data_IF_274905308680
#
_entry.id   IF_274905308680
#
_cell.length_a   1.000
_cell.length_b   1.000
_cell.length_c   1.000
_cell.angle_alpha   90.00
_cell.angle_beta   90.00
_cell.angle_gamma   90.00
#
_symmetry.space_group_name_H-M   'P 1'
#
loop_
_entity.id
_entity.type
_entity.pdbx_description
1 polymer ?
#
# COMPACT_ATOMS: atom_id res chain seq x y z
N UNK A 1 1.18 -5.16 -32.08
CA UNK A 1 0.47 -4.09 -32.26
C UNK A 1 -1.22 -4.85 -32.01
N UNK A 2 -1.34 -4.75 -31.09
CA UNK A 2 -2.77 -5.72 -30.43
C UNK A 2 -3.70 -4.29 -30.96
N UNK A 3 -4.43 -4.81 -32.16
CA UNK A 3 -5.61 -4.13 -32.67
C UNK A 3 -6.83 -3.55 -30.99
N UNK A 4 -7.05 -2.37 -30.94
CA UNK A 4 -7.67 -2.01 -30.24
C UNK A 4 -8.74 -2.27 -30.27
N UNK A 5 -9.57 -3.24 -29.61
CA UNK A 5 -11.02 -4.07 -29.34
C UNK A 5 -11.59 -2.43 -29.11
N UNK A 6 -12.74 -2.04 -29.73
CA UNK A 6 -13.60 -0.82 -29.94
C UNK A 6 -14.36 -0.71 -28.41
N UNK A 7 -14.34 -0.44 -27.45
CA UNK A 7 -14.53 0.03 -26.21
C UNK A 7 -16.48 0.11 -26.35
N UNK A 8 -17.41 0.35 -27.35
CA UNK A 8 -18.04 0.50 -27.91
C UNK A 8 -19.20 -0.44 -28.04
N UNK A 9 -18.71 -1.82 -28.18
CA UNK A 9 -19.25 -3.12 -27.98
C UNK A 9 -20.14 -3.81 -26.49
N UNK A 10 -20.21 -2.72 -25.85
CA UNK A 10 -20.64 -3.53 -24.05
C UNK A 10 -21.84 -4.26 -24.85
N UNK A 11 -22.53 -5.15 -24.18
CA UNK A 11 -23.21 -5.55 -24.41
C UNK A 11 -24.54 -4.71 -24.02
N UNK A 12 -25.37 -4.26 -25.08
CA UNK A 12 -26.69 -3.34 -24.23
C UNK A 12 -27.47 -4.59 -24.09
N UNK A 13 -28.72 -3.75 -23.01
CA UNK A 13 -29.83 -4.68 -22.81
C UNK A 13 -30.74 -4.40 -23.20
N UNK A 14 -30.86 -5.10 -24.45
CA UNK A 14 -32.16 -4.69 -25.35
C UNK A 14 -31.89 -3.46 -26.56
N UNK A 15 -30.15 -3.69 -26.49
CA UNK A 15 -29.80 -2.53 -27.46
C UNK A 15 -29.67 -0.67 -26.68
N UNK A 16 -29.95 -0.81 -25.23
CA UNK A 16 -29.95 -0.17 -24.67
C UNK A 16 -29.01 0.29 -23.26
N UNK A 17 -28.33 1.79 -23.27
CA UNK A 17 -27.55 1.30 -21.83
C UNK A 17 -28.42 0.68 -20.51
N UNK A 18 -27.36 0.44 -20.16
CA UNK A 18 -28.24 0.19 -18.63
C UNK A 18 -28.37 1.43 -17.88
N UNK A 19 -30.02 0.95 -17.09
CA UNK A 19 -30.63 2.92 -16.80
C UNK A 19 -29.82 3.00 -15.64
N UNK A 20 -29.80 3.66 -14.96
CA UNK A 20 -29.10 4.30 -13.56
C UNK A 20 -29.90 3.46 -12.37
N UNK A 21 -29.65 3.48 -11.35
CA UNK A 21 -30.43 2.63 -9.85
C UNK A 21 -31.75 3.94 -9.72
N UNK A 22 -31.27 5.34 -9.80
CA UNK A 22 -32.34 6.27 -9.78
C UNK A 22 -33.66 6.37 -10.92
N UNK A 23 -33.23 5.74 -11.93
CA UNK A 23 -34.24 5.41 -13.02
C UNK A 23 -35.12 3.92 -13.00
N UNK A 24 -34.33 2.77 -12.59
CA UNK A 24 -35.33 1.98 -11.50
C UNK A 24 -35.69 1.69 -10.76
N UNK A 25 -36.03 3.50 -9.62
CA UNK A 25 -36.64 3.42 -8.13
C UNK A 25 -38.18 3.29 -8.68
N UNK A 26 -39.14 2.69 -7.56
CA UNK A 26 -40.44 2.59 -8.15
C UNK A 26 -40.90 2.67 -6.82
N UNK A 27 -41.75 3.80 -5.97
CA UNK A 27 -42.14 4.22 -5.05
C UNK A 27 -42.47 2.80 -4.03
N UNK A 28 -42.37 2.61 -2.74
CA UNK A 28 -42.65 1.32 -2.09
C UNK A 28 -42.11 0.10 -2.25
N UNK A 29 -41.06 0.46 -3.26
CA UNK A 29 -39.88 -0.80 -3.55
C UNK A 29 -38.94 -0.53 -2.31
N UNK A 30 -38.41 -1.84 -1.50
CA UNK A 30 -37.61 -2.08 -0.44
C UNK A 30 -36.39 -3.03 -1.21
N UNK A 31 -34.90 -2.81 -1.08
CA UNK A 31 -34.47 -3.94 -1.24
C UNK A 31 -33.72 -4.62 0.06
N UNK A 32 -34.03 -4.02 1.34
CA UNK A 32 -33.75 -4.28 2.44
C UNK A 32 -34.66 -3.99 3.73
N UNK A 33 -34.85 -4.60 4.59
CA UNK A 33 -35.17 -3.94 6.53
C UNK A 33 -34.61 -3.72 6.70
N UNK A 34 -34.05 -2.63 7.47
CA UNK A 34 -33.31 -1.93 8.93
C UNK A 34 -33.77 -3.15 10.07
N UNK A 35 -32.94 -3.72 11.02
CA UNK A 35 -33.80 -4.01 12.32
C UNK A 35 -34.01 -3.21 13.10
N UNK A 36 -34.47 -3.20 13.76
CA UNK A 36 -35.78 -2.33 14.83
C UNK A 36 -34.21 -1.88 15.69
N UNK A 37 -34.45 -0.92 16.18
CA UNK A 37 -33.74 -0.01 16.91
C UNK A 37 -33.49 -1.05 18.23
N UNK A 38 -32.79 -1.34 18.74
CA UNK A 38 -32.23 -1.69 19.72
C UNK A 38 -31.89 -1.05 21.71
N UNK A 39 -31.88 0.48 20.76
CA UNK A 39 -31.42 1.28 21.89
C UNK A 39 -32.98 2.32 21.80
N UNK A 40 -32.92 3.41 23.28
CA UNK A 40 -34.30 4.30 23.23
C UNK A 40 -34.11 5.15 22.36
N UNK A 41 -35.06 5.96 22.10
CA UNK A 41 -34.95 6.61 20.75
C UNK A 41 -35.20 7.94 21.37
N UNK A 42 -34.32 8.91 20.89
CA UNK A 42 -34.02 10.32 21.60
C UNK A 42 -34.54 10.84 20.67
N UNK A 43 -35.51 12.27 21.07
CA UNK A 43 -36.01 13.33 20.77
C UNK A 43 -35.00 13.70 20.41
N UNK A 44 -34.73 13.81 18.68
CA UNK A 44 -33.12 15.63 18.10
C UNK A 44 -34.30 16.40 17.96
N UNK A 45 -33.63 17.83 17.88
CA UNK A 45 -34.05 19.31 18.11
C UNK A 45 -34.53 19.54 16.37
N UNK A 46 -35.93 19.80 16.15
CA UNK A 46 -36.46 19.77 15.05
C UNK A 46 -35.54 20.45 13.90
N UNK A 47 -35.50 21.47 14.53
CA UNK A 47 -33.83 22.39 13.92
C UNK A 47 -32.63 21.76 12.93
N UNK A 48 -32.42 20.92 14.08
CA UNK A 48 -31.07 19.86 13.61
C UNK A 48 -31.85 18.89 12.42
N UNK A 49 -33.15 18.38 12.18
CA UNK A 49 -33.23 17.55 11.38
C UNK A 49 -33.51 18.43 9.78
N UNK A 50 -33.05 17.26 8.98
CA UNK A 50 -33.53 17.65 7.42
C UNK A 50 -34.96 17.82 7.08
N UNK A 51 -35.46 19.00 6.92
CA UNK A 51 -36.49 19.27 6.27
C UNK A 51 -36.74 18.42 4.89
N UNK A 52 -36.25 18.06 4.47
CA UNK A 52 -37.15 16.78 3.62
C UNK A 52 -35.85 15.52 3.58
N UNK A 53 -37.01 14.61 3.39
CA UNK A 53 -36.69 13.51 2.95
C UNK A 53 -35.21 13.42 2.12
N UNK A 54 -34.23 12.25 2.18
CA UNK A 54 -33.51 11.90 1.48
C UNK A 54 -34.03 11.42 0.31
N UNK A 55 -33.86 11.71 -1.09
CA UNK A 55 -34.43 11.03 -2.54
C UNK A 55 -33.35 9.86 -2.50
N UNK A 56 -33.45 8.96 -2.07
CA UNK A 56 -32.90 7.57 -1.87
C UNK A 56 -33.53 6.80 -3.22
N UNK A 57 -33.56 6.00 -3.82
CA UNK A 57 -33.73 5.26 -5.15
C UNK A 57 -34.38 4.04 -4.43
N UNK A 58 -35.93 4.12 -4.62
CA UNK A 58 -36.36 2.80 -3.99
C UNK A 58 -36.61 1.77 -4.81
N UNK A 59 -36.05 0.52 -4.95
CA UNK A 59 -35.57 -0.95 -5.69
C UNK A 59 -36.06 -1.53 -4.52
N UNK A 60 -36.43 -3.24 -5.72
CA UNK A 60 -35.98 -4.50 -4.95
C UNK A 60 -34.91 -5.21 -4.57
N UNK A 61 -34.69 -6.08 -3.73
CA UNK A 61 -33.51 -6.75 -3.90
C UNK A 61 -32.71 -7.46 -5.04
N UNK A 62 -34.14 -7.56 -5.50
CA UNK A 62 -33.38 -8.25 -7.16
C UNK A 62 -33.15 -7.36 -8.27
N UNK A 63 -33.50 -6.27 -8.31
CA UNK A 63 -33.34 -5.12 -8.92
C UNK A 63 -31.82 -4.68 -8.87
N UNK A 64 -31.48 -4.36 -7.37
CA UNK A 64 -30.74 -4.36 -7.22
C UNK A 64 -29.19 -5.03 -7.65
N UNK A 65 -29.99 -6.78 -7.14
CA UNK A 65 -28.52 -7.40 -7.90
C UNK A 65 -28.50 -6.71 -9.10
N UNK A 66 -29.52 -7.36 -9.99
CA UNK A 66 -29.24 -7.16 -11.39
C UNK A 66 -28.27 -6.38 -11.92
N UNK A 67 -29.26 -5.38 -11.34
CA UNK A 67 -28.00 -3.72 -11.52
C UNK A 67 -26.61 -3.83 -11.54
N UNK A 68 -26.15 -4.09 -10.31
CA UNK A 68 -25.21 -4.21 -10.27
C UNK A 68 -24.00 -5.21 -10.33
N UNK A 69 -24.78 -6.66 -11.22
CA UNK A 69 -24.48 -7.98 -11.69
C UNK A 69 -23.84 -7.28 -13.00
N UNK A 70 -24.82 -6.62 -14.14
CA UNK A 70 -24.48 -6.02 -14.92
C UNK A 70 -23.52 -5.35 -14.99
N UNK A 71 -23.48 -4.39 -14.56
CA UNK A 71 -22.43 -3.46 -14.14
C UNK A 71 -21.29 -3.96 -14.23
N UNK A 72 -20.90 -4.74 -12.79
CA UNK A 72 -19.70 -5.91 -12.59
C UNK A 72 -19.24 -6.47 -14.36
N UNK A 73 -20.18 -6.95 -14.68
CA UNK A 73 -19.73 -7.68 -15.95
C UNK A 73 -19.55 -6.77 -16.99
N UNK A 74 -19.25 -5.28 -16.95
CA UNK A 74 -19.00 -4.59 -17.99
C UNK A 74 -17.53 -4.04 -17.16
N UNK A 75 -17.16 -4.51 -15.96
CA UNK A 75 -15.89 -4.08 -15.53
C UNK A 75 -14.69 -5.14 -16.05
N UNK A 76 -13.38 -4.68 -15.59
CA UNK A 76 -12.62 -5.66 -15.91
C UNK A 76 -12.32 -6.52 -14.63
N UNK A 77 -12.25 -7.84 -14.11
CA UNK A 77 -11.79 -8.53 -12.80
C UNK A 77 -10.68 -9.19 -13.36
N UNK A 78 -9.97 -9.29 -11.83
CA UNK A 78 -9.03 -10.36 -12.35
C UNK A 78 -9.85 -11.82 -12.23
N UNK A 79 -10.76 -12.10 -12.16
CA UNK A 79 -11.34 -13.54 -12.00
C UNK A 79 -11.89 -13.86 -13.46
N UNK A 80 -11.86 -12.68 -14.67
CA UNK A 80 -12.34 -12.78 -16.08
C UNK A 80 -11.44 -13.03 -16.79
N UNK A 81 -9.92 -12.39 -16.58
CA UNK A 81 -8.84 -12.08 -17.37
C UNK A 81 -7.63 -11.30 -17.26
N UNK A 82 -6.97 -11.20 -17.82
CA UNK A 82 -5.85 -10.56 -17.62
C UNK A 82 -6.15 -9.17 -17.43
N UNK A 83 -5.71 -8.67 -15.96
CA UNK A 83 -6.37 -7.14 -16.01
C UNK A 83 -5.04 -6.18 -15.31
N UNK A 84 -4.47 -5.39 -16.34
CA UNK A 84 -3.05 -4.32 -16.42
C UNK A 84 -3.71 -2.94 -16.01
N UNK A 85 -3.15 -2.43 -15.19
CA UNK A 85 -3.70 -1.32 -15.05
C UNK A 85 -1.79 -0.14 -14.60
N UNK A 86 -2.18 0.73 -15.43
CA UNK A 86 -1.33 1.78 -15.13
C UNK A 86 -0.05 1.92 -13.98
N UNK A 87 -0.82 1.74 -12.91
CA UNK A 87 0.11 2.03 -11.70
C UNK A 87 0.38 0.56 -11.18
N UNK A 88 0.38 -0.47 -11.78
CA UNK A 88 0.20 -1.65 -10.61
C UNK A 88 -0.18 -2.97 -11.75
N UNK A 89 0.58 -3.83 -11.36
CA UNK A 89 0.25 -5.32 -11.94
C UNK A 89 -1.11 -5.87 -11.52
N UNK A 90 -2.02 -6.07 -11.88
CA UNK A 90 -2.89 -6.52 -10.85
C UNK A 90 -2.57 -8.05 -11.13
N UNK A 91 -2.67 -8.63 -10.00
CA UNK A 91 -2.44 -10.44 -10.17
C UNK A 91 -3.85 -10.79 -10.15
N UNK A 92 -4.08 -12.04 -10.16
CA UNK A 92 -5.12 -12.99 -9.19
C UNK A 92 -5.05 -13.19 -8.01
N UNK A 93 -5.98 -12.86 -7.29
CA UNK A 93 -5.93 -13.52 -6.05
C UNK A 93 -6.29 -14.49 -5.51
N UNK A 94 -5.57 -15.66 -5.12
CA UNK A 94 -6.19 -16.99 -4.47
C UNK A 94 -7.24 -17.09 -4.02
N UNK A 95 -8.25 -17.71 -4.13
CA UNK A 95 -9.45 -18.25 -3.34
C UNK A 95 -9.44 -18.43 -2.14
N UNK A 96 -7.72 -19.58 -1.96
CA UNK A 96 -7.61 -20.32 -0.91
C UNK A 96 -7.07 -18.89 0.12
N UNK A 97 -6.59 -17.61 -0.09
CA UNK A 97 -6.00 -16.76 0.63
C UNK A 97 -7.59 -16.23 1.09
N UNK A 98 -8.42 -16.10 0.41
CA UNK A 98 -9.55 -15.53 1.07
C UNK A 98 -10.20 -16.40 1.92
N UNK A 99 -10.69 -17.77 1.86
CA UNK A 99 -11.11 -18.63 2.35
C UNK A 99 -10.19 -18.94 4.07
N UNK A 100 -8.73 -18.65 3.94
CA UNK A 100 -8.12 -18.24 5.24
C UNK A 100 -8.19 -16.81 5.96
N UNK A 101 -8.50 -16.16 5.82
CA UNK A 101 -9.08 -14.35 5.89
C UNK A 101 -10.23 -14.26 6.27
N UNK A 102 -11.09 -15.39 5.85
CA UNK A 102 -12.65 -15.42 6.29
C UNK A 102 -12.96 -16.46 7.41
N UNK A 103 -11.51 -16.82 8.19
CA UNK A 103 -11.57 -17.70 9.31
C UNK A 103 -12.00 -17.15 10.31
N UNK A 104 -12.64 -17.70 11.12
CA UNK A 104 -13.15 -16.67 12.23
C UNK A 104 -12.13 -16.76 13.63
N UNK A 105 -10.89 -18.12 13.19
CA UNK A 105 -10.13 -17.52 14.27
C UNK A 105 -9.38 -16.14 14.01
N UNK A 106 -9.01 -16.02 12.68
CA UNK A 106 -8.49 -14.44 12.42
C UNK A 106 -9.61 -13.33 12.03
N UNK A 107 -10.50 -13.72 12.07
CA UNK A 107 -11.74 -12.54 11.39
C UNK A 107 -12.17 -11.83 12.54
N UNK A 108 -12.40 -12.78 13.58
CA UNK A 108 -13.19 -12.34 15.13
C UNK A 108 -12.24 -11.98 16.03
N UNK A 109 -10.73 -11.92 15.99
CA UNK A 109 -10.20 -11.28 16.81
C UNK A 109 -9.98 -9.89 16.66
N UNK A 110 -10.39 -9.49 18.11
CA UNK A 110 -10.42 -7.80 18.03
C UNK A 110 -8.49 -7.54 18.05
N UNK A 111 -8.29 -6.67 17.75
CA UNK A 111 -7.05 -6.36 17.84
C UNK A 111 -6.40 -5.78 19.14
N UNK A 112 -7.68 -5.37 20.17
CA UNK A 112 -6.91 -5.24 21.33
C UNK A 112 -7.06 -5.97 22.64
N UNK A 113 -7.38 -7.51 22.24
CA UNK A 113 -7.14 -8.57 22.72
C UNK A 113 -5.58 -8.75 23.41
N UNK A 114 -5.50 -9.44 24.52
CA UNK A 114 -4.34 -9.53 25.37
C UNK A 114 -3.36 -10.43 24.54
N UNK A 115 -1.97 -10.38 24.64
CA UNK A 115 -1.20 -11.48 23.37
C UNK A 115 -1.54 -12.69 23.67
N UNK A 116 -1.66 -12.74 24.71
CA UNK A 116 -1.85 -14.25 25.36
C UNK A 116 -2.61 -14.70 24.20
N UNK A 117 -3.62 -14.20 23.96
CA UNK A 117 -4.90 -14.68 23.25
C UNK A 117 -4.64 -14.39 21.23
N UNK A 118 -3.46 -13.91 21.11
CA UNK A 118 -3.63 -13.48 19.67
C UNK A 118 -2.41 -13.81 19.16
N UNK A 119 -1.29 -15.22 19.75
CA UNK A 119 -0.27 -15.48 19.18
C UNK A 119 -0.16 -16.01 17.88
N UNK A 120 -1.53 -16.29 17.53
CA UNK A 120 -1.19 -16.59 15.69
C UNK A 120 -1.92 -15.62 15.13
N UNK A 121 -1.86 -14.22 15.16
CA UNK A 121 -2.13 -13.16 14.86
C UNK A 121 -0.70 -12.39 14.86
N UNK A 122 0.12 -12.04 15.93
CA UNK A 122 1.10 -12.41 16.33
C UNK A 122 2.25 -12.42 15.20
N UNK A 123 2.66 -14.13 14.95
CA UNK A 123 2.96 -14.51 14.41
C UNK A 123 3.00 -14.28 12.60
N UNK A 124 1.62 -14.19 12.49
CA UNK A 124 1.31 -13.99 11.30
C UNK A 124 2.44 -12.61 11.04
N UNK A 125 1.88 -11.29 11.28
CA UNK A 125 3.13 -10.29 11.07
C UNK A 125 4.76 -10.33 11.23
N UNK A 126 5.07 -11.31 12.39
CA UNK A 126 6.44 -11.58 12.33
C UNK A 126 6.60 -12.22 11.49
N UNK A 127 5.95 -13.36 10.92
CA UNK A 127 6.54 -14.21 9.70
C UNK A 127 6.56 -13.40 8.41
N UNK A 128 5.67 -12.41 8.30
CA UNK A 128 5.44 -11.91 6.89
C UNK A 128 6.54 -10.76 7.12
N UNK A 129 6.91 -10.54 8.37
CA UNK A 129 8.31 -9.40 8.38
C UNK A 129 9.26 -10.14 8.11
N UNK A 130 9.53 -10.99 8.48
CA UNK A 130 11.21 -11.27 8.04
C UNK A 130 10.96 -12.23 6.30
N UNK A 131 9.82 -12.47 5.75
CA UNK A 131 9.78 -12.31 4.28
C UNK A 131 10.01 -11.03 3.89
N UNK A 132 9.44 -10.28 4.20
CA UNK A 132 9.29 -9.00 3.51
C UNK A 132 11.07 -8.56 3.80
N UNK A 133 11.41 -9.11 4.97
CA UNK A 133 13.12 -8.11 5.04
C UNK A 133 13.63 -9.09 4.03
N UNK A 134 13.75 -10.16 3.31
CA UNK A 134 14.49 -10.95 3.00
C UNK A 134 13.98 -10.17 1.88
N UNK A 135 13.20 -10.67 1.02
CA UNK A 135 13.24 -10.11 -0.30
C UNK A 135 13.55 -8.68 -0.66
N UNK A 136 13.44 -7.95 0.26
CA UNK A 136 13.87 -6.47 0.43
C UNK A 136 15.60 -5.95 0.38
N UNK A 137 16.06 -6.54 1.47
CA UNK A 137 17.44 -6.90 2.01
C UNK A 137 17.33 -5.80 3.27
N UNK A 138 16.30 -5.55 3.71
CA UNK A 138 15.60 -4.75 5.20
C UNK A 138 16.49 -5.70 6.44
N UNK A 139 15.94 -4.98 7.78
CA UNK A 139 16.20 -5.93 8.86
C UNK A 139 14.89 -6.22 9.90
N UNK A 140 13.89 -4.73 9.49
CA UNK A 140 12.50 -5.37 10.81
C UNK A 140 11.54 -3.85 9.75
N UNK A 141 10.39 -4.63 10.07
CA UNK A 141 9.40 -4.33 9.06
C UNK A 141 8.03 -3.74 9.80
N UNK A 142 7.02 -2.68 9.87
CA UNK A 142 5.96 -2.33 9.86
C UNK A 142 4.64 -2.31 9.07
N UNK A 143 3.77 -3.02 9.28
CA UNK A 143 2.31 -3.16 8.78
C UNK A 143 1.34 -1.93 9.03
N UNK A 144 1.93 -1.29 9.51
CA UNK A 144 0.84 -0.03 9.76
C UNK A 144 0.28 0.97 8.93
N UNK A 145 1.31 0.95 7.32
CA UNK A 145 0.68 2.09 6.65
C UNK A 145 -0.62 1.58 5.36
N UNK A 146 -1.88 1.69 5.90
CA UNK A 146 -2.85 1.27 4.53
C UNK A 146 -2.70 0.92 3.32
N UNK A 147 -1.71 2.00 2.67
CA UNK A 147 -1.12 1.97 1.37
C UNK A 147 -0.01 2.66 1.39
N UNK A 148 0.29 2.80 -0.18
CA UNK A 148 1.39 2.99 -1.22
C UNK A 148 1.90 4.46 -0.62
N UNK A 149 1.24 5.67 -0.52
CA UNK A 149 1.29 6.84 -0.15
C UNK A 149 1.35 7.06 1.16
N UNK A 150 0.37 6.10 2.10
CA UNK A 150 0.97 6.10 3.57
C UNK A 150 2.38 5.44 4.05
N UNK A 151 2.61 4.57 3.05
CA UNK A 151 4.07 4.20 3.10
C UNK A 151 5.11 4.87 2.55
N UNK A 152 5.36 6.02 1.37
CA UNK A 152 6.14 7.28 1.04
C UNK A 152 5.90 7.91 2.50
N UNK A 153 4.85 8.60 3.11
CA UNK A 153 5.12 9.66 3.92
C UNK A 153 5.47 8.56 5.49
N UNK A 154 4.97 7.43 5.57
CA UNK A 154 5.63 6.76 6.85
C UNK A 154 7.59 6.94 6.38
N UNK A 155 8.20 6.77 5.22
CA UNK A 155 9.26 6.66 5.07
C UNK A 155 10.14 7.90 6.11
N UNK A 156 9.41 8.75 5.03
CA UNK A 156 10.40 10.60 5.27
C UNK A 156 9.92 10.50 6.59
N UNK A 157 8.75 10.30 7.68
CA UNK A 157 8.83 10.80 9.06
C UNK A 157 10.05 9.78 9.69
N UNK A 158 10.27 9.00 9.23
CA UNK A 158 11.27 7.89 9.83
C UNK A 158 12.46 9.02 9.81
N UNK A 159 12.79 9.29 8.27
CA UNK A 159 14.15 10.03 8.24
C UNK A 159 13.98 11.56 8.96
N UNK A 160 12.94 11.99 8.92
CA UNK A 160 12.76 13.45 9.87
C UNK A 160 13.02 13.00 11.44
N UNK A 161 12.50 11.78 11.79
CA UNK A 161 12.58 11.66 13.67
C UNK A 161 13.78 10.79 13.87
N UNK A 162 14.33 10.15 12.49
CA UNK A 162 15.77 9.99 12.54
C UNK A 162 17.05 11.63 12.61
N UNK A 163 16.46 12.07 11.58
CA UNK A 163 17.49 13.79 12.02
C UNK A 163 17.34 14.35 13.58
N UNK A 164 15.92 14.34 13.36
CA UNK A 164 15.80 15.16 15.27
C UNK A 164 16.40 14.52 16.37
N UNK A 165 16.31 13.38 16.41
CA UNK A 165 17.07 12.28 17.51
C UNK A 165 18.25 12.68 16.83
N UNK A 166 19.05 12.59 16.42
CA UNK A 166 20.37 12.52 15.81
C UNK A 166 21.16 14.25 16.06
N UNK A 167 19.89 15.11 15.95
CA UNK A 167 20.58 16.59 16.16
C UNK A 167 21.00 17.17 14.18
N UNK A 168 20.47 16.49 13.54
CA UNK A 168 20.64 16.60 12.33
C UNK A 168 19.44 18.00 11.59
N UNK A 169 18.96 18.83 12.24
CA UNK A 169 17.50 18.96 12.10
C UNK A 169 18.17 20.29 11.00
N UNK A 170 19.11 20.69 10.31
CA UNK A 170 19.77 21.09 9.43
C UNK A 170 19.21 20.75 7.92
N UNK A 171 19.20 18.88 8.17
CA UNK A 171 18.75 18.73 6.88
C UNK A 171 17.54 18.46 6.20
N UNK A 172 17.13 19.74 5.39
CA UNK A 172 15.41 19.14 5.33
C UNK A 172 15.57 19.27 3.78
N UNK A 173 15.99 18.87 3.01
CA UNK A 173 15.82 18.63 1.53
C UNK A 173 16.13 17.30 1.23
N UNK A 174 14.70 17.22 0.48
CA UNK A 174 14.76 15.81 0.02
C UNK A 174 14.61 16.04 -1.49
N UNK A 175 15.36 14.63 -2.11
CA UNK A 175 16.01 14.87 -3.47
C UNK A 175 14.89 14.08 -3.83
N UNK A 176 14.38 14.29 -5.17
CA UNK A 176 13.36 13.57 -6.04
C UNK A 176 13.86 13.75 -7.73
N UNK A 177 13.51 12.89 -8.69
CA UNK A 177 13.97 12.91 -9.98
C UNK A 177 12.74 13.25 -10.51
N UNK A 178 13.25 13.63 -11.52
CA UNK A 178 12.35 14.77 -12.70
C UNK A 178 10.98 13.37 -13.04
N UNK A 179 11.16 12.29 -12.95
CA UNK A 179 10.56 10.84 -13.87
C UNK A 179 10.38 10.31 -12.47
N UNK A 180 9.84 10.93 -10.99
CA UNK A 180 9.53 10.40 -10.61
C UNK A 180 7.77 10.49 -10.23
N UNK A 181 7.44 9.62 -9.17
CA UNK A 181 5.87 9.11 -9.00
C UNK A 181 5.95 10.72 -8.27
N UNK A 182 4.76 11.42 -8.95
CA UNK A 182 3.84 12.57 -8.50
C UNK A 182 3.74 12.65 -6.90
N UNK A 183 3.35 11.20 -6.61
CA UNK A 183 2.93 11.28 -4.78
C UNK A 183 4.28 11.25 -4.06
N UNK A 184 5.66 10.86 -4.71
CA UNK A 184 6.85 11.04 -4.11
C UNK A 184 7.20 12.79 -3.15
N UNK A 185 7.30 13.51 -4.22
CA UNK A 185 7.53 15.05 -3.82
C UNK A 185 6.16 15.58 -2.82
N UNK A 186 5.14 14.97 -2.99
CA UNK A 186 4.02 15.11 -2.30
C UNK A 186 4.18 14.87 -1.07
N UNK A 187 4.62 13.86 -0.73
CA UNK A 187 4.63 12.76 0.55
C UNK A 187 6.22 13.83 1.46
N UNK A 188 6.90 14.20 0.68
CA UNK A 188 7.84 14.95 1.00
C UNK A 188 7.89 16.45 1.67
N UNK A 189 6.69 16.83 1.03
CA UNK A 189 5.98 18.53 1.76
C UNK A 189 5.48 18.16 2.87
N UNK A 190 4.59 17.32 2.62
CA UNK A 190 3.63 16.59 4.03
C UNK A 190 4.63 16.51 4.89
N UNK A 191 5.57 15.96 4.93
CA UNK A 191 6.64 15.43 5.70
C UNK A 191 7.41 16.99 6.84
N UNK A 192 7.33 17.94 5.88
CA UNK A 192 7.87 19.27 6.07
C UNK A 192 9.20 19.64 5.27
N UNK A 193 9.79 19.25 4.52
CA UNK A 193 10.74 18.76 3.50
C UNK A 193 10.67 19.53 2.26
N UNK A 194 11.36 20.56 2.04
CA UNK A 194 11.78 20.70 0.62
C UNK A 194 12.50 20.46 -0.38
N UNK A 195 11.49 20.23 -1.61
CA UNK A 195 12.09 19.00 -2.54
C UNK A 195 12.64 19.75 -3.32
N UNK A 196 13.87 18.94 -3.70
CA UNK A 196 14.97 19.58 -4.55
C UNK A 196 14.43 18.21 -5.99
N UNK A 197 14.45 18.77 -6.73
CA UNK A 197 14.55 18.18 -8.23
C UNK A 197 16.01 17.82 -8.95
N UNK A 198 16.22 16.21 -9.30
CA UNK A 198 17.36 15.95 -10.09
C UNK A 198 16.61 15.80 -11.23
N UNK A 199 17.82 16.19 -12.39
CA UNK A 199 17.22 15.66 -14.35
C UNK A 199 17.42 14.74 -14.09
N UNK A 200 16.73 14.16 -15.09
CA UNK A 200 17.25 12.79 -15.79
C UNK A 200 18.55 12.85 -16.77
N UNK A 201 18.78 11.99 -17.38
CA UNK A 201 20.08 11.81 -18.50
C UNK A 201 19.40 11.41 -19.83
N UNK A 202 20.03 11.34 -20.85
CA UNK A 202 19.75 11.53 -22.31
C UNK A 202 18.98 9.66 -21.78
N UNK A 203 19.57 9.12 -21.30
CA UNK A 203 18.74 7.47 -21.14
C UNK A 203 17.71 7.54 -20.27
N UNK A 204 17.32 8.64 -19.49
CA UNK A 204 16.25 8.39 -19.10
C UNK A 204 16.61 7.65 -17.12
N UNK A 205 17.56 7.79 -17.13
CA UNK A 205 18.40 7.67 -15.20
C UNK A 205 19.01 8.78 -15.05
N UNK A 206 18.91 8.71 -13.68
CA UNK A 206 19.30 10.31 -12.92
C UNK A 206 20.75 10.40 -13.02
N UNK A 207 20.76 11.98 -13.26
CA UNK A 207 21.99 12.44 -14.14
C UNK A 207 22.92 12.57 -12.92
N UNK A 208 24.25 11.61 -12.56
CA UNK A 208 25.05 11.84 -11.60
C UNK A 208 25.71 12.95 -11.38
N UNK A 209 25.93 13.80 -12.40
CA UNK A 209 26.53 15.09 -12.38
C UNK A 209 26.32 15.98 -11.71
N UNK A 210 24.31 16.07 -12.08
CA UNK A 210 23.23 17.40 -11.53
C UNK A 210 23.54 16.92 -10.32
N UNK A 211 23.11 15.28 -9.68
CA UNK A 211 23.18 14.72 -8.42
C UNK A 211 23.72 15.50 -7.66
N UNK A 212 25.38 15.20 -8.24
CA UNK A 212 26.93 16.02 -7.37
C UNK A 212 26.64 17.17 -7.04
N UNK A 213 25.81 18.38 -8.00
CA UNK A 213 26.17 19.28 -8.00
C UNK A 213 24.99 19.85 -6.86
N UNK A 214 23.93 18.90 -6.60
CA UNK A 214 22.86 19.47 -6.05
C UNK A 214 22.74 19.15 -4.13
N UNK A 215 23.74 18.13 -4.18
CA UNK A 215 24.06 17.56 -2.80
C UNK A 215 24.48 18.25 -2.08
N UNK A 216 24.21 19.26 -0.42
CA UNK A 216 24.72 19.14 0.12
C UNK A 216 24.74 19.00 1.52
N UNK A 217 24.87 19.83 2.48
CA UNK A 217 25.10 19.46 4.19
C UNK A 217 23.13 19.79 4.72
N UNK A 218 22.37 20.41 3.73
CA UNK A 218 20.93 20.47 4.26
C UNK A 218 20.78 18.80 3.42
N UNK A 219 21.02 18.57 2.78
CA UNK A 219 20.24 16.88 2.00
C UNK A 219 19.88 15.78 3.09
N UNK A 220 18.75 15.79 3.02
CA UNK A 220 17.94 14.48 3.68
C UNK A 220 18.20 13.48 3.73
N UNK A 221 17.74 13.05 2.07
CA UNK A 221 17.73 11.84 1.49
C UNK A 221 17.76 12.14 0.32
N UNK A 222 17.15 11.16 -0.56
CA UNK A 222 16.92 10.99 -2.09
C UNK A 222 15.77 9.80 -1.88
N UNK A 223 14.83 9.87 -2.82
CA UNK A 223 13.70 9.12 -3.16
C UNK A 223 13.57 8.72 -4.30
N UNK A 224 13.67 7.37 -4.52
CA UNK A 224 14.19 6.98 -5.40
C UNK A 224 13.14 5.82 -6.27
N UNK A 225 12.62 5.31 -7.48
CA UNK A 225 12.25 4.27 -7.57
C UNK A 225 12.96 3.54 -8.48
N UNK A 226 13.22 2.19 -8.38
CA UNK A 226 14.34 1.08 -9.03
C UNK A 226 13.66 -0.08 -9.83
N UNK A 227 13.15 -0.35 -10.67
CA UNK A 227 13.35 0.12 -12.42
C UNK A 227 12.13 2.07 -11.95
N UNK A 228 12.59 2.81 -12.65
CA UNK A 228 11.50 4.23 -12.86
C UNK A 228 10.56 3.90 -13.24
N UNK A 229 10.01 5.10 -13.02
CA UNK A 229 8.60 5.25 -13.44
C UNK A 229 8.60 5.11 -15.20
N UNK A 230 9.57 4.91 -16.06
CA UNK A 230 9.92 4.79 -17.22
C UNK A 230 10.64 3.36 -17.38
N UNK A 231 9.94 2.51 -16.30
CA UNK A 231 10.68 1.18 -16.68
C UNK A 231 12.08 0.91 -16.52
N UNK A 232 13.20 1.31 -16.23
CA UNK A 232 14.70 2.20 -16.75
C UNK A 232 15.02 1.06 -14.99
N UNK A 233 16.22 0.69 -15.46
CA UNK A 233 16.68 0.44 -14.16
C UNK A 233 18.08 0.85 -13.82
N UNK A 234 18.02 1.74 -12.62
CA UNK A 234 18.88 2.32 -12.48
C UNK A 234 20.73 1.95 -12.10
N UNK A 235 21.11 1.82 -13.10
CA UNK A 235 22.38 1.53 -13.30
C UNK A 235 23.39 1.79 -12.24
N UNK A 236 23.44 3.55 -12.10
CA UNK A 236 24.56 3.73 -10.90
C UNK A 236 23.71 3.70 -9.51
N UNK A 237 22.81 3.02 -9.17
CA UNK A 237 22.24 2.98 -8.17
C UNK A 237 23.93 3.14 -6.85
N UNK A 238 24.17 2.36 -6.56
CA UNK A 238 25.49 2.52 -5.73
C UNK A 238 26.70 3.81 -5.90
N UNK A 239 26.61 4.38 -6.95
CA UNK A 239 27.19 5.64 -7.38
C UNK A 239 26.50 6.55 -6.79
N UNK A 240 24.66 6.74 -6.59
CA UNK A 240 23.85 7.48 -5.99
C UNK A 240 23.86 7.14 -4.63
N UNK A 241 23.71 5.86 -4.11
CA UNK A 241 23.85 5.81 -2.87
C UNK A 241 24.97 6.35 -1.84
N UNK A 242 26.37 5.78 -2.35
CA UNK A 242 27.44 6.88 -2.31
C UNK A 242 27.23 8.10 -2.00
N UNK A 243 26.95 8.99 -2.94
CA UNK A 243 26.95 10.45 -2.67
C UNK A 243 26.24 10.76 -1.52
N UNK A 244 24.84 9.91 -1.49
CA UNK A 244 23.72 10.58 -0.77
C UNK A 244 23.89 10.12 0.89
N UNK A 245 24.75 8.68 0.96
CA UNK A 245 25.38 8.72 2.29
C UNK A 245 25.97 9.88 2.54
N UNK A 246 27.30 10.02 1.71
CA UNK A 246 28.50 10.92 2.04
C UNK A 246 28.03 12.18 2.23
N UNK A 247 26.72 12.89 2.03
CA UNK A 247 26.29 13.73 2.48
C UNK A 247 25.67 13.94 3.97
N UNK A 248 25.86 12.14 4.51
CA UNK A 248 25.07 12.08 5.69
C UNK A 248 23.27 12.09 5.12
N UNK A 249 22.71 12.13 4.48
CA UNK A 249 21.48 11.57 3.80
C UNK A 249 21.07 10.39 3.90
N UNK A 250 19.63 10.05 3.96
CA UNK A 250 19.35 8.14 3.75
C UNK A 250 18.46 8.30 2.28
N UNK A 251 18.38 7.13 1.77
CA UNK A 251 18.20 6.54 0.93
C UNK A 251 16.69 6.00 0.95
N UNK A 252 15.83 6.45 0.51
CA UNK A 252 14.64 5.71 -0.25
C UNK A 252 13.71 5.22 -1.19
N UNK A 253 13.44 3.86 -1.02
CA UNK A 253 12.99 3.07 -2.07
C UNK A 253 11.43 3.38 -2.24
N UNK A 254 10.92 3.64 -3.32
CA UNK A 254 9.29 3.29 -3.38
C UNK A 254 9.36 2.31 -4.21
N UNK A 255 8.84 1.16 -3.38
CA UNK A 255 8.89 -0.36 -3.95
C UNK A 255 7.19 -0.53 -4.54
N UNK A 256 6.54 0.52 -5.47
CA UNK A 256 5.53 0.54 -5.96
C UNK A 256 5.37 -0.16 -7.58
N UNK A 257 7.05 -0.56 -7.69
CA UNK A 257 7.59 -1.25 -9.09
C UNK A 257 8.33 -2.72 -8.24
N UNK A 258 8.51 -3.19 -6.65
CA UNK A 258 9.11 -3.95 -6.26
C UNK A 258 8.98 -5.32 -7.35
N UNK A 259 7.71 -5.69 -7.87
CA UNK A 259 7.22 -6.91 -8.57
C UNK A 259 8.75 -7.15 -9.51
N UNK A 260 9.20 -6.10 -9.80
CA UNK A 260 9.85 -6.33 -11.07
C UNK A 260 11.85 -6.46 -10.92
N UNK A 261 11.80 -6.80 -9.89
CA UNK A 261 13.15 -6.99 -9.10
C UNK A 261 13.11 -8.31 -8.11
N UNK A 262 11.58 -8.35 -7.48
CA UNK A 262 11.58 -10.14 -6.63
C UNK A 262 12.38 -11.08 -7.49
N UNK A 263 13.24 -11.71 -6.37
CA UNK A 263 14.43 -12.66 -6.32
C UNK A 263 15.46 -12.76 -7.37
N UNK A 264 15.36 -11.05 -8.19
CA UNK A 264 16.67 -10.71 -8.59
C UNK A 264 17.52 -9.63 -8.16
N UNK A 265 16.97 -8.72 -7.31
CA UNK A 265 17.67 -7.98 -6.41
C UNK A 265 17.20 -7.72 -5.78
N UNK A 266 17.98 -6.85 -4.58
CA UNK A 266 17.27 -6.31 -3.28
C UNK A 266 17.69 -5.16 -2.79
N UNK A 267 16.64 -3.99 -2.80
CA UNK A 267 16.91 -2.37 -2.38
C UNK A 267 17.97 -2.53 -1.51
N UNK A 268 17.84 -3.01 -0.36
CA UNK A 268 18.77 -3.30 0.81
C UNK A 268 20.52 -3.40 0.17
N UNK A 269 20.73 -4.17 -0.77
CA UNK A 269 21.90 -4.57 -1.56
C UNK A 269 22.51 -3.51 -2.51
N UNK A 270 21.26 -2.67 -2.79
CA UNK A 270 21.45 -1.29 -3.34
C UNK A 270 22.04 -0.12 -2.72
N UNK A 271 22.15 -0.20 -1.45
CA UNK A 271 21.97 0.81 -0.57
C UNK A 271 21.25 1.38 0.16
N UNK A 272 19.60 1.05 -0.31
CA UNK A 272 18.50 1.60 0.29
C UNK A 272 18.68 1.36 1.81
N UNK A 273 18.30 2.39 2.36
CA UNK A 273 17.73 2.22 4.07
C UNK A 273 16.61 1.86 3.84
N UNK A 274 15.43 2.68 3.90
CA UNK A 274 14.06 2.55 4.03
C UNK A 274 13.35 2.02 2.48
N UNK A 275 12.39 0.94 2.56
CA UNK A 275 11.81 0.84 1.49
C UNK A 275 10.06 0.43 2.29
N UNK A 276 9.11 1.27 1.20
CA UNK A 276 7.90 0.96 1.05
C UNK A 276 7.54 -0.84 0.43
N UNK A 277 6.44 -1.13 0.38
CA UNK A 277 5.99 -1.47 -0.56
C UNK A 277 4.32 -2.21 -0.62
N UNK A 278 3.70 -2.50 -1.58
CA UNK A 278 2.25 -2.50 -1.93
C UNK A 278 2.04 -3.48 -1.50
N UNK A 279 1.27 -4.63 -1.17
CA UNK A 279 0.86 -5.88 -0.52
C UNK A 279 0.13 -5.98 -1.52
N UNK A 280 -1.09 -4.81 -1.91
CA UNK A 280 -2.42 -5.43 -3.16
C UNK A 280 -1.77 -5.54 -4.69
N UNK A 281 0.06 -4.88 -4.73
CA UNK A 281 0.47 -5.13 -6.10
C UNK A 281 1.45 -6.02 -5.98
N UNK A 282 2.36 -5.92 -5.59
CA UNK A 282 3.42 -7.20 -5.38
C UNK A 282 3.17 -8.64 -5.00
N UNK A 283 1.81 -8.46 -3.60
CA UNK A 283 1.54 -10.11 -2.94
C UNK A 283 0.25 -10.09 -3.65
N UNK A 284 -0.45 -9.80 -4.25
CA UNK A 284 -1.79 -10.16 -4.73
C UNK A 284 -2.66 -10.26 -4.07
N UNK A 285 -2.93 -9.03 -3.19
CA UNK A 285 -3.87 -8.84 -1.74
C UNK A 285 -5.32 -8.37 -2.62
N UNK A 286 -6.43 -8.09 -2.41
CA UNK A 286 -7.19 -7.14 -3.16
C UNK A 286 -7.05 -5.88 -3.14
N UNK A 287 -7.28 -5.03 -3.54
CA UNK A 287 -7.55 -3.16 -3.68
C UNK A 287 -8.75 -2.87 -2.68
N UNK A 288 -9.85 -3.48 -2.05
CA UNK A 288 -10.81 -3.59 -1.95
C UNK A 288 -11.65 -1.94 -2.26
N UNK A 289 -11.44 -1.80 -3.75
CA UNK A 289 -12.29 -0.99 -4.54
C UNK A 289 -12.08 0.25 -4.07
N UNK A 290 -10.80 0.84 -3.31
CA UNK A 290 -10.50 2.17 -2.83
C UNK A 290 -10.44 1.57 -1.21
N UNK A 291 -11.14 0.80 -0.38
CA UNK A 291 -10.89 0.43 0.38
C UNK A 291 -9.13 -0.25 1.09
N UNK A 292 -9.15 -1.36 1.77
CA UNK A 292 -8.32 -1.42 2.84
C UNK A 292 -7.24 -2.15 1.86
N UNK A 293 -5.76 -1.52 1.84
CA UNK A 293 -4.77 -2.18 1.11
C UNK A 293 -3.73 -2.24 2.41
N UNK A 294 -2.31 -2.19 2.13
CA UNK A 294 -1.41 -1.82 2.69
C UNK A 294 -0.22 -1.90 2.43
N UNK A 295 0.50 -0.88 2.96
CA UNK A 295 2.33 -0.24 2.29
C UNK A 295 2.99 -0.33 3.24
N UNK A 296 3.51 -1.64 3.84
CA UNK A 296 4.49 -1.98 4.82
C UNK A 296 5.47 -1.21 4.38
N UNK A 297 6.54 -0.62 5.35
CA UNK A 297 7.89 0.13 5.64
C UNK A 297 8.65 -1.40 6.03
N UNK A 298 9.77 -0.48 5.38
CA UNK A 298 11.14 -1.79 5.53
C UNK A 298 12.09 -1.05 6.13
N UNK A 299 13.12 -1.21 7.15
CA UNK A 299 14.23 -0.50 7.65
C UNK A 299 15.66 -1.34 7.53
N UNK A 300 16.49 -0.64 7.56
CA UNK A 300 17.74 -0.84 8.06
C UNK A 300 17.84 -0.99 9.34
N UNK A 301 18.28 -2.14 10.17
CA UNK A 301 18.40 -2.00 11.50
C UNK A 301 18.82 -1.08 12.30
N UNK A 302 19.74 0.17 11.95
CA UNK A 302 19.73 1.44 12.65
C UNK A 302 18.07 2.60 12.54
N UNK A 303 17.50 2.25 12.01
CA UNK A 303 16.06 2.75 11.29
C UNK A 303 15.09 2.20 12.67
N UNK A 304 15.18 1.24 12.99
CA UNK A 304 14.16 0.15 14.17
C UNK A 304 13.68 1.49 14.54
N UNK A 305 14.03 2.02 15.70
CA UNK A 305 13.71 2.77 16.72
C UNK A 305 12.73 3.53 16.38
N UNK A 306 12.85 3.66 14.91
CA UNK A 306 11.72 5.07 14.09
C UNK A 306 10.56 4.20 13.64
N UNK A 307 10.91 3.02 13.51
CA UNK A 307 9.18 2.36 12.70
C UNK A 307 8.62 2.70 13.71
N UNK A 308 6.65 3.14 13.11
CA UNK A 308 5.63 3.08 13.60
C UNK A 308 5.27 2.02 14.41
N UNK A 309 5.59 2.26 15.64
CA UNK A 309 5.07 0.82 16.51
C UNK A 309 3.61 0.68 16.90
N UNK A 310 2.95 -0.25 17.60
CA UNK A 310 3.95 -1.70 17.73
C UNK A 310 4.41 -2.30 16.45
N UNK A 311 5.83 -3.16 16.60
CA UNK A 311 5.84 -4.36 15.99
C UNK A 311 5.58 -5.82 16.23
N UNK A 312 5.78 -6.93 15.82
CA UNK A 312 5.61 -8.09 16.12
C UNK A 312 7.27 -8.66 16.37
N UNK A 313 7.68 -9.35 17.43
CA UNK A 313 8.50 -10.13 17.77
C UNK A 313 8.46 -11.31 18.25
N UNK A 314 9.62 -12.38 18.37
CA UNK A 314 9.40 -13.50 18.86
C UNK A 314 10.38 -13.53 19.92
N UNK A 315 9.97 -13.72 21.05
CA UNK A 315 11.05 -13.89 22.33
C UNK A 315 10.92 -14.75 23.20
N UNK A 316 11.31 -15.73 23.65
CA UNK A 316 11.58 -17.05 24.13
C UNK A 316 10.40 -17.65 23.47
N UNK A 317 10.22 -18.06 22.58
CA UNK A 317 9.12 -18.44 21.25
C UNK A 317 7.84 -18.55 21.58
N UNK A 318 7.59 -17.13 22.29
CA UNK A 318 6.38 -15.93 22.57
C UNK A 318 6.46 -15.20 21.81
N UNK A 319 5.48 -14.69 20.86
CA UNK A 319 4.94 -13.36 20.39
C UNK A 319 4.72 -12.10 20.67
N UNK A 320 5.59 -11.22 20.87
CA UNK A 320 5.00 -10.16 21.58
C UNK A 320 4.63 -8.69 20.45
N UNK A 321 4.41 -7.65 21.41
CA UNK A 321 4.52 -6.55 20.40
C UNK A 321 5.59 -5.19 21.12
N UNK A 322 6.68 -5.29 20.40
CA UNK A 322 7.72 -4.28 20.32
C UNK A 322 7.34 -3.08 20.26
N UNK A 323 7.56 -1.96 20.83
CA UNK A 323 7.36 -0.83 21.09
C UNK A 323 8.35 0.73 20.94
N UNK A 324 9.02 0.61 19.74
CA UNK A 324 9.82 1.55 19.86
C UNK A 324 10.06 2.92 20.57
N UNK A 325 11.38 3.36 20.76
CA UNK A 325 11.58 4.35 22.09
C UNK A 325 11.18 5.68 21.18
N UNK A 326 11.69 5.52 20.19
CA UNK A 326 11.97 7.06 19.18
C UNK A 326 11.01 6.94 17.82
N UNK A 327 9.32 5.70 18.07
CA UNK A 327 8.87 5.83 17.38
C UNK A 327 7.95 7.00 16.52
N UNK A 328 7.83 6.94 15.08
CA UNK A 328 6.72 8.45 14.59
C UNK A 328 5.33 7.90 15.41
N UNK A 329 5.08 6.95 16.28
CA UNK A 329 3.67 6.69 16.42
C UNK A 329 2.80 5.54 15.76
N UNK A 330 2.04 5.69 15.61
CA UNK A 330 0.95 5.31 15.11
C UNK A 330 0.52 5.63 13.79
N UNK A 331 0.47 5.42 12.39
CA UNK A 331 0.19 5.29 11.18
C UNK A 331 -1.28 5.15 10.54
N UNK A 332 -1.87 4.65 11.45
CA UNK A 332 -2.98 3.84 11.24
C UNK A 332 -4.13 3.38 12.52
N UNK A 333 -5.23 3.47 12.37
CA UNK A 333 -5.73 2.27 13.54
C UNK A 333 -5.31 0.93 14.13
N UNK A 334 -5.23 1.03 15.01
CA UNK A 334 -4.42 -0.66 15.72
C UNK A 334 -3.24 -1.19 14.89
N UNK A 335 -2.97 -1.71 14.43
CA UNK A 335 -1.55 -2.82 13.62
C UNK A 335 -1.63 -2.36 12.24
N UNK A 336 -2.64 -1.80 11.77
CA UNK A 336 -3.02 -1.40 10.30
C UNK A 336 -4.05 -3.01 9.93
N UNK A 337 -4.01 -3.01 8.69
CA UNK A 337 -5.34 -4.18 7.79
C UNK A 337 -4.65 -5.59 7.76
N UNK A 338 -4.60 -6.09 9.30
CA UNK A 338 -3.77 -7.63 9.19
C UNK A 338 -4.75 -8.55 8.53
N UNK A 339 -6.20 -8.91 8.05
CA UNK A 339 -6.95 -9.16 6.84
C UNK A 339 -5.91 -9.69 5.83
N UNK A 340 -5.30 -8.29 4.95
CA UNK A 340 -4.64 -7.96 3.85
C UNK A 340 -3.04 -8.84 4.00
N UNK A 341 -2.48 -8.49 5.10
CA UNK A 341 -1.06 -9.00 5.70
C UNK A 341 -1.13 -10.70 6.19
N UNK A 342 -2.28 -11.28 6.41
CA UNK A 342 -2.57 -12.42 6.17
C UNK A 342 -2.50 -12.90 4.96
N UNK A 343 -3.36 -12.28 3.60
CA UNK A 343 -3.04 -12.52 2.29
C UNK A 343 -2.24 -12.72 1.58
N UNK A 344 -1.37 -11.48 1.63
CA UNK A 344 0.08 -11.78 1.58
C UNK A 344 0.89 -12.80 1.95
N UNK A 345 0.45 -13.28 3.12
CA UNK A 345 1.52 -13.84 3.83
C UNK A 345 1.17 -15.45 2.97
N UNK A 346 0.08 -15.98 2.92
CA UNK A 346 -0.63 -17.06 2.79
C UNK A 346 -0.07 -17.07 0.82
N UNK A 347 -0.29 -16.01 0.26
CA UNK A 347 0.48 -16.16 -1.46
C UNK A 347 2.14 -16.10 -1.26
N UNK A 348 2.54 -15.60 -0.55
CA UNK A 348 4.41 -16.05 -0.10
C UNK A 348 4.40 -17.65 -0.04
N UNK A 349 3.54 -17.79 0.91
CA UNK A 349 3.54 -19.27 1.34
C UNK A 349 3.25 -20.35 0.41
N UNK A 350 2.19 -19.93 -0.52
CA UNK A 350 1.86 -20.91 -1.19
C UNK A 350 2.27 -20.42 -3.18
N UNK A 351 3.31 -19.74 -3.14
CA UNK A 351 4.17 -19.77 -3.99
C UNK A 351 5.41 -20.31 -4.14
N UNK A 352 6.28 -20.06 -2.62
CA UNK A 352 7.20 -20.10 -1.80
C UNK A 352 8.44 -19.39 -3.17
N UNK A 353 9.95 -19.60 -2.97
CA UNK A 353 10.49 -19.07 -3.79
C UNK A 353 10.89 -18.61 -5.43
N UNK A 354 10.49 -19.78 -5.75
CA UNK A 354 10.32 -20.33 -7.12
C UNK A 354 8.83 -19.63 -7.38
N UNK A 355 8.06 -19.22 -7.34
CA UNK A 355 6.86 -18.95 -7.80
C UNK A 355 6.79 -17.75 -7.30
N UNK A 356 7.50 -16.68 -6.30
CA UNK A 356 7.64 -15.74 -6.11
C UNK A 356 8.42 -14.46 -7.47
N UNK A 357 9.75 -15.89 -7.88
CA UNK A 357 10.87 -15.39 -8.79
C UNK A 357 9.53 -15.15 -10.71
N UNK A 358 9.46 -16.22 -10.50
CA UNK A 358 8.26 -16.21 -11.69
C UNK A 358 6.98 -15.64 -11.60
N UNK A 359 6.46 -14.78 -10.54
CA UNK A 359 5.25 -14.04 -10.41
C UNK A 359 4.82 -13.36 -11.51
N UNK A 360 5.89 -13.17 -12.38
CA UNK A 360 5.42 -11.92 -13.52
C UNK A 360 5.94 -12.53 -14.80
N UNK A 361 6.34 -14.23 -14.69
CA UNK A 361 6.63 -14.59 -16.14
C UNK A 361 5.17 -14.11 -17.00
N UNK A 362 4.02 -14.27 -16.74
CA UNK A 362 2.87 -14.40 -17.96
C UNK A 362 2.57 -12.90 -18.52
N UNK A 363 3.59 -11.85 -17.61
CA UNK A 363 3.64 -10.56 -18.18
C UNK A 363 4.76 -10.38 -19.08
#
# INVERSE_FOLDING_TARGET
MVSGGNASSLPLVGGKPEPTIKELSSPGRRASKFPKLDVPEVKINHESLKKEKARLPEVSEHDLVMHYSRLAHRNFAVDLGFYPLGSCTMKYNPRFADSIASDSRFANMHPSMPEEFTQGCLKVYYEIGNYLCEITGMDDASFQPPAGASGELTGLLIIKKYLEVNNLNHKTEIIVPDSAHGTNPASARMAGFTVVEVETDTRGMVNIEKLKEIVNENTAGLMLTNPNTGGLFEEEILTISQIIHNAGGLLYYDGANLNAIVGASRPGDMGFDIVHSNLHKTFATPHGGGGPGSGPVAVKSFLREYLPGPIAENKDRKYNWYHPENSIGRMHGYHGNFLVTLRALVYMKLLGKEGLDLSLIHI
#
